data_IF_210169658434
#
_entry.id   IF_210169658434
#
_cell.length_a   1.000
_cell.length_b   1.000
_cell.length_c   1.000
_cell.angle_alpha   90.00
_cell.angle_beta   90.00
_cell.angle_gamma   90.00
#
_symmetry.space_group_name_H-M   'P 1'
#
loop_
_entity.id
_entity.type
_entity.pdbx_description
1 polymer ?
#
# COMPACT_ATOMS: atom_id res chain seq x y z
N UNK A 1 3.00 3.15 -21.22
CA UNK A 1 2.22 4.85 -21.55
C UNK A 1 2.80 5.67 -20.67
N UNK A 2 3.40 6.68 -21.32
CA UNK A 2 4.03 8.24 -20.97
C UNK A 2 3.17 8.96 -21.80
N UNK A 3 1.97 8.91 -20.84
CA UNK A 3 1.31 10.71 -21.09
C UNK A 3 1.10 11.29 -20.17
N UNK A 4 0.75 12.78 -20.19
CA UNK A 4 0.72 13.71 -19.58
C UNK A 4 -0.37 13.44 -17.97
N UNK A 5 -0.58 12.07 -17.98
CA UNK A 5 -1.41 11.85 -17.52
C UNK A 5 -0.73 10.46 -16.10
N UNK A 6 0.51 9.71 -16.86
CA UNK A 6 1.83 8.52 -16.00
C UNK A 6 2.01 9.09 -15.13
N UNK A 7 1.69 10.31 -13.98
CA UNK A 7 1.86 11.03 -12.54
C UNK A 7 0.45 11.00 -11.92
N UNK A 8 -0.46 10.80 -12.18
CA UNK A 8 -2.21 11.37 -11.98
C UNK A 8 -1.98 10.32 -10.28
N UNK A 9 -2.08 8.95 -10.53
CA UNK A 9 -1.91 8.45 -9.69
C UNK A 9 -3.52 7.14 -9.73
N UNK A 10 -3.88 6.45 -9.36
CA UNK A 10 -5.27 5.78 -8.91
C UNK A 10 -6.28 6.21 -7.53
N UNK A 11 -7.30 6.24 -7.76
CA UNK A 11 -8.05 6.39 -6.52
C UNK A 11 -9.09 5.04 -6.57
N UNK A 12 -9.41 4.91 -5.50
CA UNK A 12 -10.16 3.64 -4.82
C UNK A 12 -11.23 4.31 -3.68
N UNK A 13 -12.70 3.46 -3.62
CA UNK A 13 -13.64 3.79 -2.10
C UNK A 13 -13.22 2.41 -1.41
N UNK A 14 -12.87 2.76 -0.27
CA UNK A 14 -12.53 1.52 0.62
C UNK A 14 -14.05 1.81 1.51
N UNK A 15 -14.89 0.56 1.41
CA UNK A 15 -16.51 0.67 2.36
C UNK A 15 -16.35 -0.82 3.65
N UNK A 16 -16.32 -0.11 4.58
CA UNK A 16 -16.05 -0.83 5.81
C UNK A 16 -16.66 -1.91 6.40
N UNK A 17 -17.79 -1.38 6.13
CA UNK A 17 -19.32 -1.91 6.38
C UNK A 17 -20.11 -2.71 5.45
N UNK A 18 -19.36 -2.55 3.91
CA UNK A 18 -19.55 -3.40 2.57
C UNK A 18 -18.75 -4.16 1.96
N UNK A 19 -19.41 -5.49 2.15
CA UNK A 19 -18.11 -6.74 1.99
C UNK A 19 -18.63 -6.46 -0.18
N UNK A 20 -17.70 -7.80 -0.65
CA UNK A 20 -17.79 -8.11 -2.03
C UNK A 20 -18.03 -9.48 -2.05
N UNK A 21 -19.95 -10.12 -2.51
CA UNK A 21 -20.16 -11.15 -2.68
C UNK A 21 -18.98 -11.88 -3.79
N UNK A 22 -19.16 -11.04 -4.99
CA UNK A 22 -18.43 -11.60 -5.75
C UNK A 22 -17.36 -9.85 -6.35
N UNK A 23 -16.92 -10.09 -7.45
CA UNK A 23 -15.80 -9.00 -7.96
C UNK A 23 -16.88 -7.71 -8.40
N UNK A 24 -17.91 -8.31 -8.74
CA UNK A 24 -19.08 -7.40 -9.05
C UNK A 24 -20.89 -7.72 -8.48
N UNK A 25 -20.69 -8.19 -7.63
CA UNK A 25 -21.39 -8.01 -6.45
C UNK A 25 -21.25 -7.49 -4.92
N UNK A 26 -22.06 -6.50 -4.25
CA UNK A 26 -21.77 -6.12 -3.12
C UNK A 26 -22.74 -6.51 -2.18
N UNK A 27 -22.88 -6.89 -0.67
CA UNK A 27 -23.18 -6.97 0.24
C UNK A 27 -22.97 -6.59 1.40
N UNK A 28 -23.47 -6.62 2.66
CA UNK A 28 -22.82 -6.57 3.91
C UNK A 28 -22.24 -7.21 4.47
N UNK A 29 -21.42 -6.74 5.12
CA UNK A 29 -20.05 -7.74 5.63
C UNK A 29 -20.67 -8.04 7.07
N UNK A 30 -20.21 -9.42 6.88
CA UNK A 30 -20.69 -10.12 7.92
C UNK A 30 -19.44 -10.09 9.25
N UNK A 31 -20.10 -10.48 10.51
CA UNK A 31 -18.89 -10.27 11.82
C UNK A 31 -17.26 -10.47 11.51
N UNK A 32 -16.57 -10.15 11.34
CA UNK A 32 -15.24 -10.33 11.33
C UNK A 32 -14.64 -10.01 9.86
N UNK A 33 -15.51 -9.82 8.95
CA UNK A 33 -14.65 -9.15 7.73
C UNK A 33 -14.44 -7.16 7.67
N UNK A 34 -13.93 -7.32 7.10
CA UNK A 34 -13.18 -5.66 6.85
C UNK A 34 -13.57 -5.04 5.33
N UNK A 35 -14.76 -5.07 5.18
CA UNK A 35 -15.09 -4.51 3.92
C UNK A 35 -14.40 -4.82 2.77
N UNK A 36 -14.59 -4.27 1.88
CA UNK A 36 -14.43 -4.28 -0.10
C UNK A 36 -13.99 -3.27 -0.14
N UNK A 37 -12.73 -2.77 -0.92
CA UNK A 37 -12.22 -1.78 -1.75
C UNK A 37 -13.12 -2.10 -3.41
N UNK A 38 -13.86 -0.81 -3.91
CA UNK A 38 -14.33 -0.73 -4.75
C UNK A 38 -13.20 0.53 -5.90
N UNK A 39 -13.24 -0.19 -7.40
CA UNK A 39 -12.67 0.97 -7.93
C UNK A 39 -13.38 1.02 -9.57
N UNK A 40 -13.01 1.70 -10.46
CA UNK A 40 -13.26 1.72 -11.47
C UNK A 40 -11.82 1.62 -12.41
N UNK A 41 -11.98 0.82 -13.39
CA UNK A 41 -11.03 -0.43 -14.11
C UNK A 41 -10.61 0.58 -15.35
N UNK A 42 -9.92 0.02 -16.38
CA UNK A 42 -9.55 0.10 -17.66
C UNK A 42 -9.65 -1.33 -18.28
N UNK A 43 -10.77 -1.50 -19.08
CA UNK A 43 -10.83 -2.79 -19.64
C UNK A 43 -10.19 -3.64 -18.65
N UNK A 44 -11.07 -4.33 -17.35
CA UNK A 44 -10.96 -5.31 -16.70
C UNK A 44 -12.63 -6.43 -16.75
N UNK A 45 -12.01 -7.80 -17.24
CA UNK A 45 -13.00 -8.32 -17.40
C UNK A 45 -15.08 -8.33 -18.04
N UNK A 46 -14.79 -6.24 -18.85
CA UNK A 46 -15.91 -6.13 -19.15
C UNK A 46 -16.72 -5.43 -18.26
N UNK A 47 -16.00 -5.23 -17.43
CA UNK A 47 -16.82 -4.06 -15.94
C UNK A 47 -16.51 -3.03 -15.95
N UNK A 48 -17.61 -2.14 -15.91
CA UNK A 48 -17.28 -1.13 -15.11
C UNK A 48 -16.36 -0.76 -13.30
N UNK A 49 -16.85 -1.29 -12.75
CA UNK A 49 -16.35 -1.15 -11.32
C UNK A 49 -16.06 -2.79 -10.96
N UNK A 50 -14.73 -3.12 -10.27
CA UNK A 50 -14.88 -4.23 -9.43
C UNK A 50 -14.54 -3.91 -7.66
N UNK A 51 -15.01 -4.86 -7.10
CA UNK A 51 -14.66 -5.01 -5.80
C UNK A 51 -13.78 -5.80 -5.72
N UNK A 52 -12.71 -5.64 -4.54
CA UNK A 52 -11.74 -6.57 -3.62
C UNK A 52 -11.96 -6.37 -2.26
N UNK A 53 -11.48 -7.41 -1.44
CA UNK A 53 -11.71 -7.15 -0.04
C UNK A 53 -10.49 -6.81 0.34
N UNK A 54 -10.39 -5.70 1.43
CA UNK A 54 -9.11 -4.66 1.60
C UNK A 54 -7.74 -5.64 1.54
N UNK A 55 -7.49 -6.68 2.45
CA UNK A 55 -6.73 -7.49 2.44
C UNK A 55 -5.89 -7.75 0.98
N UNK A 56 -6.37 -8.43 0.22
CA UNK A 56 -5.83 -8.97 -1.12
C UNK A 56 -5.72 -7.50 -1.75
N UNK A 57 -6.78 -6.82 -1.72
CA UNK A 57 -6.34 -5.31 -2.74
C UNK A 57 -5.22 -4.58 -2.53
N UNK A 58 -4.54 -4.56 -0.90
CA UNK A 58 -3.57 -3.97 -0.48
C UNK A 58 -2.45 -4.96 -0.30
N UNK A 59 -2.13 -5.63 -0.03
CA UNK A 59 -1.24 -7.23 -0.14
C UNK A 59 -1.57 -8.24 -0.60
N UNK A 60 -2.44 -8.45 -1.75
CA UNK A 60 -2.25 -9.64 -2.39
C UNK A 60 -2.66 -11.14 -1.71
N UNK A 61 -2.62 -11.24 -0.26
CA UNK A 61 -2.58 -12.23 0.46
C UNK A 61 -4.30 -12.08 1.05
N UNK A 62 -4.58 -13.05 1.97
CA UNK A 62 -6.18 -12.70 2.29
C UNK A 62 -6.11 -12.56 3.73
N UNK A 63 -5.08 -12.89 4.52
CA UNK A 63 -5.05 -12.47 6.22
C UNK A 63 -3.78 -11.71 5.80
N UNK A 64 -4.43 -10.35 7.46
CA UNK A 64 -2.92 -9.66 7.94
C UNK A 64 -1.23 -10.06 8.17
N UNK A 65 -1.38 -11.58 8.68
CA UNK A 65 -0.37 -11.97 8.87
C UNK A 65 0.79 -12.44 7.97
N UNK A 66 0.03 -13.07 6.74
CA UNK A 66 0.28 -13.36 5.53
C UNK A 66 0.98 -12.29 4.77
N UNK A 67 1.23 -11.25 5.46
CA UNK A 67 2.13 -9.70 4.94
C UNK A 67 3.02 -9.84 4.56
N UNK A 68 3.99 -10.19 3.50
CA UNK A 68 5.41 -10.46 3.67
C UNK A 68 6.10 -9.28 4.57
N UNK A 69 7.00 -10.21 5.40
CA UNK A 69 7.80 -9.03 5.99
C UNK A 69 8.91 -7.94 4.67
N UNK A 70 9.05 -8.37 3.69
CA UNK A 70 9.83 -7.67 3.04
C UNK A 70 9.73 -8.56 1.62
N UNK A 71 9.34 -7.21 0.02
CA UNK A 71 9.23 -7.89 -1.10
C UNK A 71 9.99 -7.62 -1.96
N UNK A 72 10.19 -8.26 -3.00
CA UNK A 72 10.66 -8.12 -3.99
C UNK A 72 9.76 -8.40 -5.23
N UNK A 73 10.10 -7.86 -6.20
CA UNK A 73 9.23 -7.90 -7.55
C UNK A 73 8.67 -9.37 -8.05
N UNK A 74 9.69 -10.50 -7.96
CA UNK A 74 9.15 -11.98 -7.78
C UNK A 74 8.27 -12.92 -6.85
N UNK A 75 8.36 -12.03 -5.79
CA UNK A 75 7.29 -12.46 -4.66
C UNK A 75 6.09 -11.72 -5.06
N UNK A 76 5.93 -10.29 -5.23
CA UNK A 76 4.84 -9.72 -5.59
C UNK A 76 3.94 -10.24 -6.55
N UNK A 77 4.66 -10.50 -8.00
CA UNK A 77 4.14 -10.97 -9.21
C UNK A 77 3.33 -12.73 -9.13
N UNK A 78 4.33 -13.37 -7.45
CA UNK A 78 4.00 -14.67 -6.86
C UNK A 78 2.53 -15.06 -6.75
N UNK A 79 2.24 -13.58 -5.50
CA UNK A 79 1.13 -13.45 -4.88
C UNK A 79 -0.13 -12.76 -5.32
N UNK A 80 0.00 -11.77 -6.25
CA UNK A 80 -0.65 -11.42 -7.06
C UNK A 80 -1.14 -12.27 -8.05
N UNK A 81 -0.49 -13.25 -8.80
CA UNK A 81 -0.84 -14.95 -9.64
C UNK A 81 -1.72 -15.60 -8.78
N UNK A 82 -1.45 -15.83 -7.78
CA UNK A 82 -2.00 -16.46 -6.88
C UNK A 82 -3.15 -16.49 -6.51
N UNK A 83 -3.72 -14.54 -6.04
CA UNK A 83 -4.80 -14.39 -5.54
C UNK A 83 -6.17 -14.54 -6.97
N UNK A 84 -5.36 -13.51 -7.68
CA UNK A 84 -5.97 -13.64 -9.34
C UNK A 84 -6.47 -14.73 -10.41
N UNK A 85 -5.78 -15.56 -10.02
CA UNK A 85 -6.03 -16.59 -10.58
C UNK A 85 -7.96 -17.40 -10.34
N UNK A 86 -7.71 -16.85 -8.28
CA UNK A 86 -9.24 -17.77 -8.00
C UNK A 86 -9.68 -16.48 -7.92
N UNK A 87 -10.32 -15.59 -8.41
CA UNK A 87 -11.07 -14.69 -8.63
C UNK A 87 -11.92 -15.20 -9.93
N UNK A 88 -13.12 -15.76 -9.69
CA UNK A 88 -14.08 -15.78 -10.44
C UNK A 88 -14.33 -14.16 -11.55
N UNK A 89 -13.30 -13.92 -12.21
CA UNK A 89 -13.69 -13.08 -13.48
C UNK A 89 -13.35 -14.02 -14.93
N UNK A 90 -14.16 -14.07 -15.96
CA UNK A 90 -13.79 -14.54 -17.22
C UNK A 90 -12.34 -14.73 -17.69
N UNK A 91 -11.66 -15.80 -18.19
CA UNK A 91 -10.38 -15.87 -18.04
C UNK A 91 -10.27 -14.75 -19.65
N UNK A 92 -8.64 -13.93 -19.26
CA UNK A 92 -8.09 -13.48 -20.27
C UNK A 92 -8.29 -13.81 -21.77
N UNK A 93 -8.13 -13.11 -22.83
CA UNK A 93 -8.29 -12.92 -24.23
C UNK A 93 -7.47 -11.67 -25.14
N UNK A 94 -6.38 -11.96 -25.54
CA UNK A 94 -5.59 -12.96 -24.67
C UNK A 94 -4.46 -12.75 -23.39
N UNK A 95 -4.05 -13.86 -22.90
CA UNK A 95 -3.55 -13.82 -21.53
C UNK A 95 -2.46 -12.66 -21.50
N UNK A 96 -3.12 -11.99 -20.32
CA UNK A 96 -2.10 -10.95 -20.22
C UNK A 96 -2.64 -9.52 -20.91
N UNK A 97 -3.62 -9.59 -21.27
CA UNK A 97 -4.01 -8.46 -22.25
C UNK A 97 -5.00 -7.28 -21.00
N UNK A 98 -5.13 -7.57 -20.00
CA UNK A 98 -5.91 -7.10 -19.04
C UNK A 98 -5.12 -6.70 -18.05
N UNK A 99 -5.69 -5.48 -17.34
CA UNK A 99 -4.35 -5.13 -16.23
C UNK A 99 -4.84 -5.37 -14.91
N UNK A 100 -4.99 -6.71 -14.54
CA UNK A 100 -5.42 -7.30 -13.29
C UNK A 100 -4.56 -7.15 -12.39
N UNK A 101 -3.32 -6.93 -12.65
CA UNK A 101 -2.35 -6.44 -11.48
C UNK A 101 -3.07 -5.31 -10.43
N UNK A 102 -3.67 -4.58 -11.49
CA UNK A 102 -4.44 -3.45 -10.30
C UNK A 102 -5.51 -3.66 -9.38
N UNK A 103 -5.80 -5.13 -9.26
CA UNK A 103 -6.58 -5.63 -8.58
C UNK A 103 -6.17 -6.01 -6.92
N UNK A 104 -5.02 -6.20 -7.10
CA UNK A 104 -4.14 -6.95 -6.07
C UNK A 104 -2.93 -6.28 -5.41
N UNK A 105 -2.43 -6.27 -4.34
CA UNK A 105 -1.41 -5.55 -3.92
C UNK A 105 -0.98 -4.15 -4.03
N UNK A 106 -1.83 -3.50 -4.14
CA UNK A 106 -1.66 -2.03 -4.50
C UNK A 106 -0.32 -1.46 -3.43
N UNK A 107 0.09 -1.59 -2.23
CA UNK A 107 0.66 -1.44 -0.88
C UNK A 107 1.88 -1.97 -1.50
N UNK A 108 2.41 -2.85 -2.60
CA UNK A 108 3.79 -2.66 -2.84
C UNK A 108 4.60 -1.71 -4.22
N UNK A 109 3.32 -1.52 -4.46
CA UNK A 109 3.57 -0.52 -5.84
C UNK A 109 3.38 1.32 -5.23
N UNK A 110 3.26 1.48 -4.25
CA UNK A 110 2.92 2.78 -3.36
C UNK A 110 2.41 2.64 -2.11
N UNK A 111 2.58 4.00 -1.42
CA UNK A 111 2.35 4.27 -0.23
C UNK A 111 0.77 5.00 -0.81
N UNK A 112 0.10 4.66 0.50
CA UNK A 112 -1.72 5.14 -0.23
C UNK A 112 -2.17 6.07 0.90
N UNK A 113 -2.49 6.92 0.36
CA UNK A 113 -3.60 8.25 1.46
C UNK A 113 -4.83 7.43 1.53
N UNK A 114 -5.15 7.80 2.86
CA UNK A 114 -6.83 7.21 2.75
C UNK A 114 -7.59 8.50 3.63
N UNK A 115 -8.82 8.60 3.11
CA UNK A 115 -9.51 10.08 3.88
C UNK A 115 -10.74 9.14 4.01
N UNK A 116 -10.88 9.47 5.62
CA UNK A 116 -12.28 8.28 5.95
C UNK A 116 -13.26 9.09 6.55
N UNK A 117 -14.59 8.82 5.89
CA UNK A 117 -15.59 10.07 6.37
C UNK A 117 -16.19 8.87 6.90
N UNK A 118 -17.21 9.56 7.84
CA UNK A 118 -18.63 9.17 8.99
C UNK A 118 -19.57 8.79 7.35
N UNK A 119 -20.02 7.57 7.73
CA UNK A 119 -21.29 7.31 7.00
C UNK A 119 -22.28 6.29 7.43
N UNK A 120 -23.85 6.78 7.14
CA UNK A 120 -25.32 5.75 7.59
C UNK A 120 -25.43 4.44 7.31
N UNK A 121 -25.38 3.46 8.30
CA UNK A 121 -25.54 2.19 7.64
C UNK A 121 -26.82 1.84 6.57
N UNK A 122 -27.87 2.75 6.64
CA UNK A 122 -28.77 2.88 5.54
C UNK A 122 -28.66 3.28 4.41
N UNK A 123 -27.04 4.47 4.44
CA UNK A 123 -26.95 4.85 2.91
C UNK A 123 -26.00 3.39 2.12
N UNK A 124 -25.32 3.00 3.03
CA UNK A 124 -24.54 1.75 2.41
C UNK A 124 -25.48 0.95 1.88
N UNK A 125 -27.00 0.42 2.63
CA UNK A 125 -27.80 -0.44 2.39
C UNK A 125 -28.28 0.06 0.19
N UNK A 126 -28.30 1.23 0.49
CA UNK A 126 -29.29 2.19 -0.49
C UNK A 126 -27.72 2.02 -2.35
N UNK A 127 -26.08 2.08 -1.39
CA UNK A 127 -25.28 2.04 -2.46
C UNK A 127 -25.38 0.54 -2.78
N UNK A 128 -25.58 -0.21 -1.91
CA UNK A 128 -25.93 -1.52 -2.95
C UNK A 128 -26.39 -1.77 -3.58
N UNK A 129 -27.28 -1.34 -3.44
CA UNK A 129 -28.76 -1.42 -4.32
C UNK A 129 -28.60 -1.02 -5.43
N UNK A 130 -28.10 0.28 -5.38
CA UNK A 130 -27.87 0.75 -6.84
C UNK A 130 -26.64 0.81 -7.56
N UNK A 131 -25.57 0.01 -7.08
CA UNK A 131 -24.72 -0.40 -7.64
C UNK A 131 -25.08 -1.79 -8.34
N UNK A 132 -25.45 -2.60 -7.47
CA UNK A 132 -26.20 -3.99 -8.01
C UNK A 132 -27.11 -3.77 -9.21
N UNK A 133 -28.01 -3.11 -8.75
CA UNK A 133 -28.98 -2.61 -10.05
C UNK A 133 -28.01 -2.26 -11.23
N UNK A 134 -27.39 -1.62 -11.25
CA UNK A 134 -26.85 -1.29 -12.18
C UNK A 134 -26.36 -2.37 -13.44
N UNK A 135 -25.83 -2.32 -14.69
CA UNK A 135 -25.52 -3.25 -15.94
C UNK A 135 -23.88 -3.21 -15.70
N UNK A 136 -23.57 -2.84 -14.88
CA UNK A 136 -21.66 -2.51 -14.81
C UNK A 136 -21.04 -2.93 -15.86
N UNK A 137 -21.79 -1.72 -17.00
CA UNK A 137 -21.03 -2.20 -18.49
C UNK A 137 -20.28 -1.20 -18.49
N UNK A 138 -18.94 -1.50 -19.22
CA UNK A 138 -17.55 -0.30 -19.18
C UNK A 138 -17.97 0.89 -19.26
N UNK A 139 -17.76 2.04 -19.10
CA UNK A 139 -17.58 3.51 -19.14
C UNK A 139 -16.32 3.64 -19.18
N UNK A 140 -15.27 3.46 -18.89
CA UNK A 140 -14.16 3.70 -18.65
C UNK A 140 -13.67 5.12 -19.32
N UNK A 141 -13.38 6.18 -19.71
CA UNK A 141 -12.84 7.26 -20.46
C UNK A 141 -11.58 7.95 -19.19
N UNK A 142 -10.31 8.11 -19.58
CA UNK A 142 -9.36 8.81 -19.04
C UNK A 142 -9.65 9.79 -18.48
N UNK A 143 -10.20 10.99 -19.27
CA UNK A 143 -10.44 11.84 -18.86
C UNK A 143 -11.80 12.64 -18.45
N UNK A 144 -12.67 11.84 -18.75
CA UNK A 144 -14.48 12.11 -18.16
C UNK A 144 -14.97 11.08 -17.08
N UNK A 145 -14.20 10.05 -17.39
CA UNK A 145 -15.03 8.80 -16.39
C UNK A 145 -13.89 7.50 -15.94
N UNK A 146 -13.18 7.95 -15.25
CA UNK A 146 -11.82 7.54 -14.64
C UNK A 146 -12.16 6.73 -13.43
N UNK A 147 -11.23 6.39 -12.80
CA UNK A 147 -10.78 6.07 -11.22
C UNK A 147 -11.70 7.48 -10.26
N UNK A 148 -11.05 8.12 -10.52
CA UNK A 148 -10.99 9.63 -9.57
C UNK A 148 -12.51 10.07 -9.90
N UNK A 149 -13.42 10.27 -11.19
CA UNK A 149 -14.41 10.45 -10.89
C UNK A 149 -15.80 9.41 -10.67
N UNK A 150 -15.05 7.97 -10.66
CA UNK A 150 -16.00 7.50 -9.44
C UNK A 150 -15.91 7.28 -8.25
N UNK A 151 -15.09 7.49 -7.93
CA UNK A 151 -14.52 7.93 -6.40
C UNK A 151 -15.70 9.59 -5.98
N UNK A 152 -15.40 10.46 -6.77
CA UNK A 152 -16.79 11.57 -6.64
C UNK A 152 -17.97 10.91 -6.91
N UNK A 153 -17.77 10.05 -8.06
CA UNK A 153 -20.17 9.69 -7.65
C UNK A 153 -20.20 8.75 -6.22
N UNK A 154 -18.74 8.24 -5.87
CA UNK A 154 -19.31 7.37 -4.55
C UNK A 154 -19.44 8.97 -3.35
N UNK A 155 -18.43 9.22 -3.53
CA UNK A 155 -18.41 10.25 -2.32
C UNK A 155 -19.36 11.41 -2.25
N UNK A 156 -20.10 11.41 -3.37
CA UNK A 156 -21.42 12.90 -3.75
C UNK A 156 -22.59 11.53 -3.44
N UNK A 157 -22.78 10.53 -3.62
CA UNK A 157 -23.55 9.83 -2.92
C UNK A 157 -23.96 9.63 -1.32
N UNK A 158 -22.83 9.98 -0.98
CA UNK A 158 -22.94 9.93 0.40
C UNK A 158 -23.01 11.73 0.91
N UNK A 159 -22.01 12.75 0.57
CA UNK A 159 -21.90 13.71 0.77
C UNK A 159 -22.25 14.73 -0.40
N UNK A 160 -23.51 15.12 -0.82
CA UNK A 160 -23.53 15.46 -2.24
C UNK A 160 -22.80 16.85 -2.69
N UNK A 161 -21.87 17.26 -3.41
CA UNK A 161 -20.73 18.31 -3.79
C UNK A 161 -19.34 18.33 -2.93
N UNK A 162 -18.96 17.57 -2.19
CA UNK A 162 -18.13 17.37 -1.57
C UNK A 162 -16.81 17.16 -2.26
N UNK A 163 -17.03 16.06 -3.35
CA UNK A 163 -16.02 16.16 -4.23
C UNK A 163 -16.22 17.10 -5.73
N UNK A 164 -15.26 17.80 -6.03
CA UNK A 164 -15.97 18.30 -7.37
C UNK A 164 -14.35 18.29 -8.52
N UNK A 165 -14.48 18.33 -9.72
CA UNK A 165 -13.33 18.81 -10.68
C UNK A 165 -13.08 19.95 -10.17
N UNK A 166 -11.46 20.33 -10.29
CA UNK A 166 -11.01 21.98 -10.46
C UNK A 166 -10.97 21.92 -11.92
N UNK A 167 -11.41 23.36 -12.63
CA UNK A 167 -11.44 23.79 -13.83
C UNK A 167 -9.80 24.33 -13.92
N UNK A 168 -9.22 24.86 -13.25
CA UNK A 168 -7.79 25.74 -12.88
C UNK A 168 -6.51 25.14 -12.97
N UNK A 169 -7.06 23.83 -11.84
CA UNK A 169 -5.70 22.97 -11.09
C UNK A 169 -5.55 21.59 -12.37
N UNK A 170 -6.62 20.86 -12.99
CA UNK A 170 -6.24 19.73 -13.60
C UNK A 170 -7.27 20.02 -15.03
N UNK A 171 -7.29 21.35 -15.46
CA UNK A 171 -7.33 21.75 -16.99
C UNK A 171 -9.52 20.66 -16.98
N UNK A 172 -10.01 20.58 -16.55
CA UNK A 172 -11.46 20.17 -15.94
C UNK A 172 -11.54 18.73 -15.83
N UNK A 173 -10.05 18.00 -15.57
CA UNK A 173 -9.96 16.36 -15.55
C UNK A 173 -9.68 16.15 -14.28
N UNK A 174 -10.74 15.17 -13.37
CA UNK A 174 -10.74 14.63 -12.40
C UNK A 174 -9.71 13.53 -11.92
N UNK A 175 -8.98 14.38 -10.63
CA UNK A 175 -7.50 13.79 -10.69
C UNK A 175 -7.86 12.90 -9.35
N UNK A 176 -7.03 11.54 -8.42
CA UNK A 176 -7.22 11.62 -7.37
C UNK A 176 -6.71 12.80 -6.40
N UNK A 177 -5.96 14.06 -7.09
CA UNK A 177 -5.32 14.59 -5.82
C UNK A 177 -6.32 15.97 -5.63
N UNK A 178 -6.86 16.03 -6.38
CA UNK A 178 -8.19 16.79 -6.99
C UNK A 178 -9.64 16.32 -5.91
N UNK A 179 -9.61 15.14 -5.71
CA UNK A 179 -10.66 14.03 -5.19
C UNK A 179 -10.24 14.38 -3.50
N UNK A 180 -9.23 14.05 -3.21
CA UNK A 180 -8.83 14.28 -1.73
C UNK A 180 -8.74 15.69 -1.28
N UNK A 181 -8.22 16.77 -2.38
CA UNK A 181 -8.44 18.38 -2.11
C UNK A 181 -10.04 18.79 -1.70
N UNK A 182 -10.07 18.37 -2.62
CA UNK A 182 -11.88 19.06 -2.24
C UNK A 182 -12.64 18.14 -1.17
N UNK A 183 -12.37 17.11 -0.70
CA UNK A 183 -12.91 16.81 0.43
C UNK A 183 -12.83 16.78 1.74
N UNK A 184 -11.42 17.16 1.85
CA UNK A 184 -10.64 17.58 2.66
C UNK A 184 -10.98 19.74 2.99
N UNK A 185 -11.09 20.08 1.68
CA UNK A 185 -11.90 21.75 1.78
C UNK A 185 -13.18 21.55 2.16
N UNK A 186 -13.99 20.52 2.26
CA UNK A 186 -15.40 20.37 2.31
C UNK A 186 -15.34 19.90 3.53
N UNK A 187 -14.68 18.95 4.62
CA UNK A 187 -14.55 19.15 5.58
C UNK A 187 -14.67 20.17 6.63
N UNK A 188 -13.41 20.86 6.27
CA UNK A 188 -13.57 22.56 6.96
C UNK A 188 -14.87 22.97 7.27
N UNK A 189 -15.68 22.94 6.46
CA UNK A 189 -16.70 23.19 6.44
C UNK A 189 -18.42 22.47 6.98
N UNK A 190 -17.77 21.63 7.45
CA UNK A 190 -18.58 20.46 7.49
C UNK A 190 -17.96 19.36 8.51
N UNK A 191 -18.11 19.53 9.91
CA UNK A 191 -17.08 18.98 10.85
C UNK A 191 -18.04 17.73 10.91
N UNK A 192 -19.58 17.66 10.43
CA UNK A 192 -20.10 16.43 10.41
C UNK A 192 -19.81 15.09 9.51
N UNK A 193 -18.59 15.58 8.80
CA UNK A 193 -18.36 14.43 7.89
C UNK A 193 -17.38 13.66 8.78
N UNK A 194 -16.79 14.09 10.04
CA UNK A 194 -15.55 13.13 10.99
C UNK A 194 -14.10 13.26 10.11
N UNK A 195 -13.67 13.94 9.52
CA UNK A 195 -12.88 13.88 8.58
C UNK A 195 -11.50 12.71 9.43
N UNK A 196 -11.08 11.87 9.06
CA UNK A 196 -9.79 11.54 9.41
C UNK A 196 -8.60 11.14 8.31
N UNK A 197 -7.44 11.64 8.45
CA UNK A 197 -6.29 11.39 7.69
C UNK A 197 -5.74 9.67 7.80
N UNK A 198 -5.30 9.24 6.92
CA UNK A 198 -4.49 7.80 7.24
C UNK A 198 -3.52 7.58 6.02
N UNK A 199 -2.40 7.10 6.57
CA UNK A 199 -1.35 6.58 5.56
C UNK A 199 -1.41 4.66 5.51
N UNK A 200 -1.43 4.10 4.38
CA UNK A 200 -0.88 2.71 4.25
C UNK A 200 0.57 2.76 4.08
N UNK A 201 1.16 2.22 4.60
CA UNK A 201 2.92 2.40 4.39
C UNK A 201 2.76 1.27 2.83
N UNK A 202 3.93 1.96 2.35
CA UNK A 202 4.55 1.02 1.12
C UNK A 202 5.07 -0.55 1.94
N UNK A 203 5.16 -1.45 1.89
CA UNK A 203 6.00 -2.93 1.89
C UNK A 203 7.43 -2.47 1.45
N UNK A 204 8.08 -3.09 2.47
CA UNK A 204 9.31 -2.55 2.20
C UNK A 204 10.65 -3.73 0.88
N UNK A 205 11.36 -3.37 0.26
CA UNK A 205 12.14 -4.26 -0.88
C UNK A 205 11.64 -3.79 -1.91
N UNK A 206 10.84 -2.96 -2.44
CA UNK A 206 10.77 -2.32 -3.57
C UNK A 206 10.99 -0.95 -3.94
N UNK A 207 10.81 -0.29 -4.83
CA UNK A 207 11.53 0.97 -4.80
C UNK A 207 10.22 1.49 -4.75
N UNK A 208 10.92 2.86 -3.93
CA UNK A 208 9.78 3.79 -3.32
C UNK A 208 8.94 4.30 -3.97
N UNK A 209 7.56 4.52 -3.51
CA UNK A 209 6.81 5.65 -4.45
C UNK A 209 7.45 7.05 -4.31
N UNK A 210 6.97 7.64 -5.97
CA UNK A 210 6.95 8.89 -5.75
C UNK A 210 6.08 9.63 -5.01
N UNK A 211 6.10 11.32 -4.68
CA UNK A 211 4.49 12.24 -4.47
C UNK A 211 3.56 12.40 -5.72
N UNK A 212 2.55 12.25 -5.45
CA UNK A 212 1.32 12.60 -6.58
C UNK A 212 1.31 14.06 -6.82
N UNK A 213 1.48 14.62 -8.10
CA UNK A 213 1.50 15.56 -8.63
C UNK A 213 0.07 15.47 -9.36
N UNK A 214 -1.23 16.59 -9.21
CA UNK A 214 -1.95 17.46 -10.48
C UNK A 214 -0.82 17.25 -11.49
N UNK A 215 -1.95 17.60 -12.63
CA UNK A 215 -2.25 17.62 -13.82
C UNK A 215 -1.01 18.98 -14.50
N UNK A 216 -1.42 19.98 -13.76
CA UNK A 216 -1.08 21.38 -14.02
C UNK A 216 0.32 21.01 -13.15
N UNK A 217 0.21 20.46 -11.80
CA UNK A 217 1.79 20.59 -11.49
C UNK A 217 3.07 19.81 -12.39
N UNK A 218 2.60 18.55 -12.46
CA UNK A 218 2.94 17.31 -14.11
C UNK A 218 3.65 18.76 -15.25
N UNK A 219 2.84 19.19 -15.31
CA UNK A 219 3.48 20.40 -16.45
C UNK A 219 4.05 21.26 -16.08
N UNK A 220 4.05 21.99 -15.32
CA UNK A 220 4.93 23.42 -14.41
C UNK A 220 5.87 22.33 -14.05
N UNK A 221 6.42 21.54 -13.32
CA UNK A 221 7.37 21.39 -13.27
C UNK A 221 8.25 20.02 -13.83
N UNK A 222 7.75 19.95 -15.22
CA UNK A 222 8.02 18.90 -16.20
C UNK A 222 9.39 19.93 -16.60
N UNK A 223 10.48 19.78 -16.81
CA UNK A 223 11.87 20.35 -17.07
C UNK A 223 11.74 20.43 -18.66
N UNK A 224 11.20 19.86 -19.24
CA UNK A 224 10.91 21.11 -20.65
C UNK A 224 10.60 22.37 -20.89
N UNK A 225 9.33 22.31 -19.66
CA UNK A 225 8.24 23.42 -19.32
C UNK A 225 9.48 24.69 -18.81
N UNK A 226 9.71 24.19 -17.54
CA UNK A 226 10.53 25.23 -16.67
C UNK A 226 11.92 25.87 -17.22
N UNK A 227 12.68 25.27 -18.10
CA UNK A 227 14.02 25.54 -18.54
C UNK A 227 14.08 26.66 -19.59
N UNK A 228 13.26 27.09 -20.84
CA UNK A 228 12.78 27.83 -21.22
C UNK A 228 12.08 29.62 -20.24
N UNK A 229 11.30 29.04 -19.32
CA UNK A 229 10.59 29.85 -18.65
C UNK A 229 12.12 30.32 -17.92
N UNK A 230 12.47 29.99 -17.33
CA UNK A 230 13.81 30.34 -15.99
C UNK A 230 14.99 30.91 -16.86
N UNK A 231 14.88 30.75 -18.02
CA UNK A 231 15.58 31.59 -18.98
C UNK A 231 15.05 33.21 -19.48
N UNK A 232 13.79 33.39 -19.77
CA UNK A 232 13.61 34.17 -19.98
C UNK A 232 13.06 34.89 -18.89
N UNK A 233 12.24 34.40 -17.41
CA UNK A 233 11.54 35.15 -16.58
C UNK A 233 12.09 34.52 -15.35
N UNK A 234 13.46 34.05 -14.28
CA UNK A 234 13.47 33.67 -13.12
C UNK A 234 12.80 34.04 -12.08
N UNK A 235 12.37 35.33 -12.01
CA UNK A 235 11.60 35.99 -11.05
C UNK A 235 9.81 35.26 -11.10
N UNK A 236 9.30 35.00 -11.99
CA UNK A 236 8.39 34.27 -12.08
C UNK A 236 8.12 32.61 -11.79
N UNK A 237 9.59 32.05 -11.71
CA UNK A 237 9.74 30.55 -11.71
C UNK A 237 10.46 30.83 -9.56
N UNK A 238 10.97 31.67 -9.34
CA UNK A 238 11.42 31.52 -8.06
C UNK A 238 10.10 32.15 -7.07
N UNK A 239 9.21 32.71 -7.46
CA UNK A 239 8.22 33.56 -7.14
C UNK A 239 6.83 32.05 -7.14
N UNK A 240 6.27 31.16 -8.13
CA UNK A 240 6.24 30.20 -8.08
C UNK A 240 6.52 29.56 -7.11
N UNK A 241 7.71 29.07 -7.08
CA UNK A 241 8.42 27.56 -6.43
C UNK A 241 8.31 28.63 -4.75
N UNK A 242 9.06 29.86 -4.56
CA UNK A 242 8.64 29.91 -3.46
C UNK A 242 7.31 29.77 -2.57
N UNK A 243 5.96 30.39 -3.12
CA UNK A 243 4.73 30.36 -3.01
C UNK A 243 4.35 28.46 -3.05
N UNK A 244 4.59 28.06 -3.79
CA UNK A 244 4.29 26.23 -3.94
C UNK A 244 5.29 25.75 -2.10
N UNK A 245 6.47 26.16 -1.98
CA UNK A 245 7.30 25.65 -1.05
C UNK A 245 6.49 26.24 0.55
N UNK A 246 5.99 27.58 0.66
CA UNK A 246 5.39 28.51 1.77
C UNK A 246 4.29 27.97 2.42
N UNK A 247 3.64 27.31 2.05
CA UNK A 247 2.18 26.12 2.30
C UNK A 247 1.11 26.54 1.27
N UNK A 248 1.70 26.57 0.00
CA UNK A 248 0.34 26.11 -1.05
C UNK A 248 -0.44 24.70 -1.44
N UNK A 249 1.09 24.05 -1.03
CA UNK A 249 1.11 22.74 -1.27
C UNK A 249 -0.14 22.07 -0.17
N UNK A 250 -0.71 21.12 -1.12
CA UNK A 250 -1.73 19.94 -0.43
C UNK A 250 -0.80 18.73 0.23
N UNK A 251 -0.59 18.88 1.73
CA UNK A 251 -0.07 17.87 2.23
C UNK A 251 -0.77 16.89 2.53
N UNK A 252 -1.06 15.09 1.67
CA UNK A 252 -2.28 14.32 2.18
C UNK A 252 -1.77 13.70 3.08
N UNK A 253 -0.54 13.99 4.10
CA UNK A 253 -0.21 13.26 5.30
C UNK A 253 -0.09 13.90 6.66
N UNK A 254 -0.44 15.49 6.24
CA UNK A 254 -0.74 16.22 7.27
C UNK A 254 -1.40 15.68 8.68
N UNK A 255 -1.21 15.24 9.57
CA UNK A 255 -1.78 15.08 10.79
C UNK A 255 -2.26 13.42 10.87
N UNK A 256 -1.81 12.55 9.45
CA UNK A 256 -2.26 11.61 9.15
C UNK A 256 -1.80 10.20 10.12
N UNK A 257 -2.75 9.38 10.47
CA UNK A 257 -2.89 8.39 10.96
C UNK A 257 -1.83 7.09 10.77
N UNK A 258 -1.25 6.14 11.13
CA UNK A 258 -0.85 4.87 10.39
C UNK A 258 -2.08 3.81 10.13
N UNK A 259 -2.02 3.19 9.10
CA UNK A 259 -2.92 2.00 8.95
C UNK A 259 -1.96 0.73 9.37
N UNK A 260 -2.52 -0.25 10.40
CA UNK A 260 -2.57 -1.45 10.95
C UNK A 260 -2.84 -2.54 10.28
N UNK A 261 -2.67 -3.23 9.45
CA UNK A 261 -3.40 -4.59 8.68
C UNK A 261 -3.59 -5.40 9.78
N UNK A 262 -2.72 -5.92 11.27
CA UNK A 262 -2.75 -6.71 12.10
C UNK A 262 -4.18 -6.26 13.15
N UNK A 263 -4.87 -5.18 13.54
CA UNK A 263 -5.83 -4.85 13.86
C UNK A 263 -7.42 -5.10 13.30
N UNK A 264 -8.23 -5.45 13.94
CA UNK A 264 -9.32 -5.87 13.32
C UNK A 264 -10.32 -4.72 13.36
N UNK A 265 -9.92 -3.33 14.01
CA UNK A 265 -10.86 -2.71 13.56
C UNK A 265 -10.14 -0.99 12.80
N UNK A 266 -10.36 -1.22 11.86
CA UNK A 266 -9.51 -0.83 11.19
C UNK A 266 -8.01 -0.13 11.19
N UNK A 267 -7.53 0.00 12.25
CA UNK A 267 -6.26 -0.50 12.47
C UNK A 267 -5.48 1.23 12.74
N UNK A 268 -6.11 2.02 12.59
CA UNK A 268 -5.52 3.26 12.37
C UNK A 268 -4.64 3.91 14.28
N UNK A 269 -3.89 4.07 13.99
CA UNK A 269 -2.63 4.37 14.51
C UNK A 269 -1.57 5.57 14.98
N UNK A 270 -1.07 6.35 16.42
CA UNK A 270 -0.24 7.00 15.64
C UNK A 270 1.31 6.76 15.17
N UNK A 271 2.00 7.61 14.13
CA UNK A 271 2.94 7.54 13.80
C UNK A 271 3.98 7.49 14.53
N UNK A 272 4.86 5.98 14.32
CA UNK A 272 6.32 5.98 15.39
C UNK A 272 7.14 7.25 15.66
N UNK A 273 6.88 7.94 16.80
CA UNK A 273 7.50 8.91 17.22
C UNK A 273 8.88 9.14 16.64
N UNK A 274 9.44 10.52 16.38
CA UNK A 274 11.43 10.60 16.22
C UNK A 274 11.79 9.60 17.29
N UNK A 275 11.65 10.01 18.45
CA UNK A 275 12.30 9.56 20.31
C UNK A 275 12.60 8.00 20.05
N UNK A 276 11.49 7.28 19.83
CA UNK A 276 11.04 5.57 19.42
C UNK A 276 11.65 4.96 18.78
N UNK A 277 11.83 5.82 17.17
CA UNK A 277 12.57 5.55 16.05
C UNK A 277 14.10 5.73 16.23
N UNK A 278 14.73 6.72 16.79
CA UNK A 278 15.71 6.61 17.31
C UNK A 278 16.52 5.53 18.23
N UNK A 279 15.72 5.59 19.30
CA UNK A 279 16.13 4.09 20.14
C UNK A 279 15.71 3.06 19.39
N UNK A 280 15.05 2.37 18.54
CA UNK A 280 14.64 1.44 17.86
C UNK A 280 15.81 0.87 17.02
N UNK A 281 16.10 2.62 15.96
CA UNK A 281 17.30 2.83 14.98
C UNK A 281 18.87 2.30 15.95
N UNK A 282 18.98 2.75 17.17
CA UNK A 282 20.42 2.65 17.92
C UNK A 282 20.60 1.53 18.09
N UNK A 283 19.65 0.44 18.22
CA UNK A 283 19.13 -0.65 19.36
C UNK A 283 19.91 -1.45 17.91
N UNK A 284 19.01 -1.53 16.90
CA UNK A 284 19.24 -2.10 15.47
C UNK A 284 20.82 -2.26 15.51
N UNK A 285 21.33 -0.98 15.06
CA UNK A 285 22.67 -0.58 15.05
C UNK A 285 23.95 -1.40 16.29
N UNK A 286 23.46 -1.52 17.02
CA UNK A 286 24.16 -2.52 18.06
C UNK A 286 24.07 -3.95 17.51
N UNK A 287 23.09 -4.46 17.40
CA UNK A 287 22.79 -6.12 16.42
C UNK A 287 23.79 -5.87 15.30
N UNK A 288 23.29 -4.94 14.33
CA UNK A 288 24.39 -4.86 13.53
C UNK A 288 25.91 -5.36 13.59
N UNK A 289 26.15 -4.25 14.60
CA UNK A 289 27.75 -3.97 14.78
C UNK A 289 28.30 -5.57 15.13
N UNK A 290 27.59 -6.24 15.90
CA UNK A 290 28.04 -7.73 16.48
C UNK A 290 28.00 -8.82 15.40
N UNK A 291 26.71 -8.35 14.44
CA UNK A 291 26.16 -8.99 13.85
C UNK A 291 27.95 -9.50 12.51
N UNK A 292 28.11 -8.38 12.32
CA UNK A 292 29.44 -7.92 11.19
C UNK A 292 30.66 -7.93 12.06
N UNK A 293 31.12 -8.26 12.96
CA UNK A 293 31.93 -8.72 13.95
C UNK A 293 32.01 -10.24 13.74
N UNK A 294 31.18 -11.10 13.87
CA UNK A 294 31.01 -12.52 13.66
C UNK A 294 31.52 -13.36 12.47
N UNK A 295 31.36 -12.72 11.35
CA UNK A 295 31.45 -13.00 9.87
C UNK A 295 30.52 -13.87 9.34
N UNK A 296 30.66 -13.81 7.92
CA UNK A 296 30.04 -14.11 6.61
C UNK A 296 28.11 -14.78 7.28
N UNK A 297 27.70 -13.38 7.63
CA UNK A 297 26.36 -13.67 7.65
C UNK A 297 25.59 -13.74 6.25
N UNK A 298 24.91 -14.91 5.87
CA UNK A 298 24.19 -15.04 4.74
C UNK A 298 23.20 -13.80 4.54
N UNK A 299 24.03 -12.96 3.09
CA UNK A 299 22.93 -12.24 2.97
C UNK A 299 22.10 -12.11 1.75
N UNK A 300 20.78 -11.87 3.12
CA UNK A 300 19.04 -12.68 2.44
C UNK A 300 18.74 -11.82 1.55
N UNK A 301 19.26 -10.23 0.91
CA UNK A 301 19.31 -10.18 -0.05
C UNK A 301 19.83 -10.96 -1.57
N UNK A 302 20.92 -11.54 -1.64
CA UNK A 302 22.07 -11.85 -2.58
C UNK A 302 20.83 -13.94 -2.90
N UNK A 303 19.92 -14.64 -1.46
CA UNK A 303 19.55 -15.40 -1.39
C UNK A 303 18.53 -15.69 -1.73
N UNK A 304 17.93 -14.62 -2.10
CA UNK A 304 16.00 -14.21 -2.99
C UNK A 304 16.07 -14.32 -4.07
N UNK A 305 17.48 -14.05 -4.57
CA UNK A 305 17.27 -13.94 -6.32
C UNK A 305 17.22 -14.87 -7.52
N UNK A 306 17.33 -16.74 -6.64
CA UNK A 306 17.22 -17.43 -7.42
C UNK A 306 16.34 -18.57 -6.75
N UNK A 307 15.44 -18.35 -5.78
CA UNK A 307 14.93 -19.65 -4.94
C UNK A 307 13.46 -19.35 -5.56
N UNK A 308 12.87 -20.96 -5.53
CA UNK A 308 11.49 -21.19 -5.41
C UNK A 308 10.63 -20.74 -4.74
N UNK A 309 9.53 -20.43 -4.74
CA UNK A 309 8.69 -19.41 -4.01
C UNK A 309 7.17 -20.39 -4.17
N UNK A 310 6.43 -20.80 -3.11
CA UNK A 310 5.65 -21.59 -2.37
C UNK A 310 4.64 -21.10 -1.52
N UNK A 311 3.21 -21.23 -1.10
CA UNK A 311 2.22 -21.04 -0.12
C UNK A 311 2.70 -22.42 1.00
N UNK A 312 2.32 -22.22 2.39
CA UNK A 312 2.49 -23.86 2.89
C UNK A 312 0.97 -23.79 3.08
N UNK A 313 0.71 -24.85 3.71
CA UNK A 313 -0.84 -25.18 4.05
C UNK A 313 -1.73 -24.10 4.16
N UNK A 314 -1.53 -23.54 4.98
CA UNK A 314 -2.41 -22.19 5.64
C UNK A 314 -2.12 -21.10 4.51
N UNK A 315 -1.62 -21.10 3.16
CA UNK A 315 -1.70 -19.74 2.23
C UNK A 315 -0.29 -18.62 2.83
N UNK A 316 0.65 -19.35 3.44
CA UNK A 316 2.04 -18.47 3.90
C UNK A 316 2.92 -18.38 2.82
N UNK A 317 3.02 -17.31 2.53
CA UNK A 317 4.75 -17.64 1.23
C UNK A 317 5.78 -17.96 1.95
N UNK A 318 6.60 -19.25 1.65
CA UNK A 318 7.91 -19.27 1.72
C UNK A 318 8.92 -19.47 0.99
N UNK A 319 9.99 -19.62 0.81
CA UNK A 319 10.93 -20.04 0.03
C UNK A 319 11.99 -20.89 0.17
N UNK A 320 12.39 -21.50 -0.89
CA UNK A 320 13.50 -22.73 -0.70
C UNK A 320 14.67 -22.00 -1.16
N UNK A 321 15.60 -22.01 -0.41
CA UNK A 321 17.18 -21.34 -0.37
C UNK A 321 17.99 -22.41 -0.18
N UNK A 322 19.06 -22.73 -1.25
CA UNK A 322 20.39 -23.09 -1.23
C UNK A 322 21.92 -23.00 -0.33
N UNK A 323 21.63 -23.32 1.04
CA UNK A 323 22.59 -22.77 1.75
C UNK A 323 23.20 -24.59 2.51
N UNK A 324 24.62 -23.96 2.27
CA UNK A 324 25.86 -25.13 2.03
C UNK A 324 25.29 -26.34 1.10
N UNK A 325 24.56 -26.35 -0.19
CA UNK A 325 24.36 -27.53 -0.94
C UNK A 325 23.54 -28.33 -0.19
N UNK A 326 21.93 -27.71 0.95
CA UNK A 326 20.58 -28.01 0.99
C UNK A 326 20.12 -27.01 0.74
N UNK A 327 18.85 -27.70 -0.12
CA UNK A 327 17.51 -26.56 0.03
C UNK A 327 16.98 -26.53 1.58
N UNK A 328 16.60 -25.19 1.62
CA UNK A 328 15.78 -24.80 3.38
C UNK A 328 14.92 -24.34 3.21
N UNK A 329 13.73 -24.44 3.51
CA UNK A 329 12.43 -23.46 3.28
C UNK A 329 12.64 -21.98 4.31
N UNK A 330 12.44 -20.84 3.98
CA UNK A 330 12.39 -20.10 4.51
C UNK A 330 11.07 -19.24 5.23
N UNK A 331 10.31 -19.08 5.80
CA UNK A 331 9.04 -17.81 5.90
C UNK A 331 9.56 -16.79 5.28
N UNK A 332 8.59 -16.43 4.69
CA UNK A 332 8.53 -14.42 4.43
C UNK A 332 7.57 -13.90 5.20
N UNK A 333 6.81 -14.62 6.11
CA UNK A 333 6.03 -13.87 6.45
C UNK A 333 5.80 -13.58 8.08
N UNK A 334 5.26 -12.83 8.79
CA UNK A 334 5.39 -12.95 10.54
C UNK A 334 4.53 -14.24 11.12
N UNK A 335 3.96 -14.87 9.96
CA UNK A 335 3.48 -16.10 10.48
C UNK A 335 3.62 -17.28 10.30
N UNK A 336 4.72 -17.72 9.45
CA UNK A 336 5.79 -18.37 9.39
C UNK A 336 7.35 -18.08 9.45
N UNK A 337 8.03 -17.34 9.43
CA UNK A 337 9.09 -16.43 9.82
C UNK A 337 10.01 -17.96 10.46
N UNK A 338 9.20 -17.73 11.79
CA UNK A 338 9.69 -18.73 13.21
C UNK A 338 9.44 -20.12 12.90
N UNK A 339 8.66 -20.74 11.70
CA UNK A 339 7.59 -22.12 12.02
C UNK A 339 8.20 -22.86 11.04
N UNK A 340 8.94 -22.68 10.00
CA UNK A 340 9.97 -23.54 8.93
C UNK A 340 11.39 -23.49 9.38
N UNK A 341 11.85 -24.26 9.14
CA UNK A 341 13.70 -24.58 9.37
C UNK A 341 14.67 -24.26 9.12
N UNK A 342 14.05 -23.31 8.49
CA UNK A 342 15.44 -21.84 8.08
C UNK A 342 16.75 -21.90 9.58
N UNK A 343 17.63 -21.55 9.16
CA UNK A 343 18.79 -21.52 10.12
C UNK A 343 18.47 -19.82 10.69
N UNK A 344 18.31 -19.84 12.05
CA UNK A 344 17.92 -18.49 12.89
C UNK A 344 18.58 -17.54 12.31
N UNK A 345 19.95 -17.54 11.80
CA UNK A 345 20.98 -16.52 11.29
C UNK A 345 20.48 -15.67 9.71
N UNK A 346 19.54 -16.74 9.38
CA UNK A 346 19.12 -16.26 7.91
C UNK A 346 17.31 -15.12 8.36
N UNK A 347 17.09 -15.65 9.13
CA UNK A 347 15.33 -15.03 9.44
C UNK A 347 16.08 -13.72 10.19
N UNK A 348 17.10 -13.83 11.32
CA UNK A 348 17.33 -12.50 11.40
C UNK A 348 17.84 -11.66 10.78
N UNK A 349 18.78 -12.09 9.61
CA UNK A 349 19.04 -11.00 8.69
C UNK A 349 18.23 -10.37 8.06
N UNK A 350 17.01 -11.21 7.59
CA UNK A 350 15.67 -10.97 6.75
C UNK A 350 14.83 -9.80 8.17
N UNK A 351 14.85 -9.96 9.47
CA UNK A 351 14.08 -9.08 10.46
C UNK A 351 15.18 -7.67 10.19
N UNK A 352 16.22 -7.69 10.71
CA UNK A 352 17.06 -6.59 10.25
C UNK A 352 17.14 -5.78 9.15
N UNK A 353 16.77 -6.47 8.05
CA UNK A 353 16.63 -5.74 6.79
C UNK A 353 15.72 -5.00 6.54
N UNK A 354 14.34 -5.60 7.12
CA UNK A 354 12.87 -5.27 7.43
C UNK A 354 12.84 -3.90 8.41
N UNK A 355 13.31 -4.21 9.04
CA UNK A 355 13.75 -3.09 10.61
C UNK A 355 14.34 -1.84 10.02
N UNK A 356 15.25 -2.24 9.21
CA UNK A 356 16.06 -0.95 8.90
C UNK A 356 15.38 -0.29 7.56
N UNK A 357 14.73 -0.77 6.71
CA UNK A 357 13.77 -0.39 6.17
C UNK A 357 12.41 0.61 6.09
N UNK A 358 12.13 -0.06 7.31
CA UNK A 358 11.24 0.80 7.82
C UNK A 358 11.50 2.31 9.20
N UNK A 359 12.49 1.51 9.83
CA UNK A 359 13.21 3.03 11.06
C UNK A 359 13.93 3.82 9.69
N UNK A 360 14.21 3.55 8.17
CA UNK A 360 14.52 4.87 7.56
C UNK A 360 14.18 6.09 7.77
N UNK A 361 14.69 6.98 8.01
CA UNK A 361 14.17 8.36 8.31
C UNK A 361 13.40 8.81 7.05
N UNK A 362 11.99 9.23 7.15
CA UNK A 362 11.10 9.42 5.91
C UNK A 362 10.25 11.11 6.06
N UNK A 363 10.34 11.61 5.08
CA UNK A 363 8.67 12.53 5.27
C UNK A 363 8.12 12.39 4.12
N UNK A 364 6.75 12.30 4.35
CA UNK A 364 5.92 12.33 6.09
C UNK A 364 6.41 10.71 6.85
N UNK A 365 6.19 11.07 8.06
CA UNK A 365 6.09 9.67 8.84
C UNK A 365 5.28 8.43 8.92
N UNK A 366 5.68 7.20 8.40
CA UNK A 366 5.32 6.42 7.46
C UNK A 366 4.94 5.07 7.94
N UNK A 367 5.68 5.39 9.65
CA UNK A 367 6.04 3.91 10.73
C UNK A 367 4.97 3.79 11.46
N UNK A 368 4.42 2.49 11.55
CA UNK A 368 3.55 2.06 12.75
C UNK A 368 4.02 1.55 13.82
N UNK A 369 3.79 2.06 14.83
CA UNK A 369 4.59 1.69 16.23
C UNK A 369 4.06 0.06 16.41
N UNK A 370 3.36 -0.13 16.31
CA UNK A 370 2.59 -1.88 16.94
C UNK A 370 3.59 -2.60 15.82
N UNK A 371 3.50 -2.47 14.52
CA UNK A 371 4.26 -2.99 13.77
C UNK A 371 5.44 -3.45 13.73
N UNK A 372 6.80 -2.17 14.21
CA UNK A 372 7.77 -2.28 14.34
C UNK A 372 7.79 -2.84 15.47
N UNK A 373 7.09 -2.64 16.73
CA UNK A 373 7.24 -3.52 18.20
C UNK A 373 7.58 -5.13 17.71
N UNK A 374 5.83 -5.42 16.60
CA UNK A 374 5.77 -6.81 16.59
C UNK A 374 7.05 -7.35 15.82
N UNK A 375 7.76 -6.32 15.22
CA UNK A 375 9.11 -7.15 14.20
C UNK A 375 10.37 -7.29 15.07
N UNK A 376 10.06 -6.65 16.15
CA UNK A 376 11.14 -6.45 17.16
C UNK A 376 10.73 -7.72 17.56
N UNK A 377 9.74 -7.86 18.51
CA UNK A 377 9.73 -9.39 19.12
C UNK A 377 10.07 -10.41 18.39
N UNK A 378 9.88 -10.44 17.16
CA UNK A 378 9.99 -11.54 16.25
C UNK A 378 11.23 -11.54 16.52
N UNK A 379 12.70 -10.39 16.05
CA UNK A 379 13.69 -10.42 16.17
C UNK A 379 14.55 -10.97 17.66
N UNK A 380 13.99 -10.25 18.21
CA UNK A 380 14.22 -10.97 19.70
C UNK A 380 14.08 -12.70 20.26
N UNK A 381 12.83 -13.64 19.80
CA UNK A 381 12.88 -14.45 19.78
C UNK A 381 13.39 -15.43 18.88
N UNK A 382 13.70 -15.08 17.70
CA UNK A 382 14.96 -15.59 16.91
C UNK A 382 16.26 -15.65 17.12
N UNK A 383 17.25 -14.44 18.01
CA UNK A 383 18.17 -13.91 18.42
C UNK A 383 18.15 -15.21 19.87
N UNK A 384 17.03 -15.33 20.43
CA UNK A 384 17.20 -16.40 21.89
C UNK A 384 17.08 -18.36 21.08
N UNK A 385 16.83 -18.49 19.78
CA UNK A 385 16.96 -19.53 19.47
C UNK A 385 18.10 -19.80 19.19
N UNK A 386 18.90 -19.15 18.18
CA UNK A 386 20.29 -18.16 17.84
C UNK A 386 21.45 -19.10 19.06
N UNK A 387 21.07 -18.39 20.37
CA UNK A 387 21.66 -18.47 21.60
C UNK A 387 22.01 -19.83 21.91
N UNK A 388 20.47 -20.44 21.76
CA UNK A 388 20.18 -21.26 22.50
C UNK A 388 20.38 -22.82 22.08
N UNK A 389 20.91 -22.85 20.52
CA UNK A 389 21.07 -23.61 19.64
C UNK A 389 22.82 -23.54 19.54
N UNK A 390 23.86 -22.68 19.69
CA UNK A 390 25.05 -22.60 20.15
C UNK A 390 25.35 -22.89 21.45
N UNK A 391 24.75 -22.77 22.66
CA UNK A 391 24.86 -23.46 23.72
C UNK A 391 24.73 -25.20 23.80
N UNK A 392 23.98 -25.67 22.52
CA UNK A 392 23.87 -26.88 23.31
C UNK A 392 24.79 -27.56 21.91
N UNK A 393 25.77 -26.60 21.28
CA UNK A 393 26.52 -27.36 20.51
C UNK A 393 27.63 -27.41 21.22
N UNK A 394 28.37 -26.73 22.12
CA UNK A 394 29.10 -26.49 23.22
C UNK A 394 29.04 -27.72 24.45
N UNK A 395 28.16 -28.54 24.27
CA UNK A 395 27.64 -29.59 24.97
C UNK A 395 28.40 -30.83 24.98
N UNK A 396 29.38 -31.13 23.86
CA UNK A 396 29.13 -32.39 23.66
C UNK A 396 31.08 -32.82 23.59
#
# INVERSE_FOLDING_TARGET
YDGIFAGTGHAAVYLSRVCADSPTVLRRCLPGERGTVISRYHGIAGHDWLAVPLIPYLYAVENPEDVPLFADSRLVAFLRRQYLDRLPLPAEKPAGSEPRYQLAGSAYDRTLYGFRIRTRPEQDDQLIATLNASANAPSYELLRSNCADFVKQIVNFYYPRAVHRSILADLAVMTPKQAAKSLVSYSHRHPEVQLTSFIIPQVPGLRRSRPVHGVVESLVLAKKYVTPVLLFHPFMVGAVEAAYWTGWRFDPAKGALIFNPDDSRLGLEQPLTSAERHSYASQLNRIKKANAEASEVADWRKLQSHAALELDSRGQAFREVALGGRMVPVGLCRGNALQLSAPPELVEDLLVTRLEAELKPAKPMRTSGEQVESDWKLLEAVREQSRAALSADDGF
#
